data_IF_710687212146
#
_entry.id   IF_710687212146
#
_cell.length_a   1.000
_cell.length_b   1.000
_cell.length_c   1.000
_cell.angle_alpha   90.00
_cell.angle_beta   90.00
_cell.angle_gamma   90.00
#
_symmetry.space_group_name_H-M   'P 1'
#
loop_
_entity.id
_entity.type
_entity.pdbx_description
1 polymer ?
#
# COMPACT_ATOMS: atom_id res chain seq x y z
N UNK A 1 -13.95 40.79 -3.08
CA UNK A 1 -13.55 38.93 -3.18
C UNK A 1 -13.24 39.13 -1.16
N UNK A 2 -13.80 38.34 -0.64
CA UNK A 2 -13.67 37.76 0.80
C UNK A 2 -12.88 36.56 0.87
N UNK A 3 -11.43 36.65 1.31
CA UNK A 3 -10.73 35.52 1.26
C UNK A 3 -11.46 34.56 2.64
N UNK A 4 -11.92 33.37 2.42
CA UNK A 4 -11.88 32.77 3.53
C UNK A 4 -10.88 32.31 4.07
N UNK A 5 -10.69 32.22 5.51
CA UNK A 5 -9.58 32.02 6.86
C UNK A 5 -9.19 30.36 6.48
N UNK A 6 -8.29 30.35 6.34
CA UNK A 6 -7.86 28.48 6.17
C UNK A 6 -7.94 27.95 7.52
N UNK A 7 -8.76 26.66 7.80
CA UNK A 7 -8.96 26.00 8.58
C UNK A 7 -7.53 25.51 8.91
N UNK A 8 -7.77 25.44 10.22
CA UNK A 8 -6.13 24.92 10.81
C UNK A 8 -6.39 23.35 11.88
N UNK A 9 -6.78 22.57 11.02
CA UNK A 9 -6.90 21.02 11.68
C UNK A 9 -5.53 20.85 12.50
N UNK A 10 -6.08 19.89 13.97
CA UNK A 10 -4.71 19.59 14.98
C UNK A 10 -4.99 18.49 15.05
N UNK A 11 -3.83 17.23 14.35
CA UNK A 11 -4.06 15.89 15.00
C UNK A 11 -3.65 15.64 16.14
N UNK A 12 -4.11 15.36 17.15
CA UNK A 12 -4.41 14.80 18.54
C UNK A 12 -4.16 13.21 18.80
N UNK A 13 -4.36 12.69 17.95
CA UNK A 13 -4.35 11.01 18.01
C UNK A 13 -2.52 10.81 17.60
N UNK A 14 -1.50 11.65 17.10
CA UNK A 14 -0.47 10.96 16.84
C UNK A 14 0.41 10.44 17.90
N UNK A 15 0.00 10.16 18.98
CA UNK A 15 0.98 9.08 19.97
C UNK A 15 0.50 8.43 20.12
N UNK A 16 -0.74 7.89 19.60
CA UNK A 16 -1.69 6.55 19.75
C UNK A 16 -1.07 5.89 18.80
N UNK A 17 -1.34 6.63 17.62
CA UNK A 17 -1.24 6.17 16.18
C UNK A 17 0.45 5.18 16.25
N UNK A 18 1.71 6.38 16.96
CA UNK A 18 2.73 5.91 16.47
C UNK A 18 3.20 4.51 17.91
N UNK A 19 2.17 4.45 18.67
CA UNK A 19 2.22 3.32 19.35
C UNK A 19 1.78 2.08 19.16
N UNK A 20 0.39 2.45 18.34
CA UNK A 20 0.43 1.08 17.46
C UNK A 20 1.32 0.80 16.34
N UNK A 21 1.98 1.70 15.54
CA UNK A 21 3.05 1.42 14.88
C UNK A 21 4.25 0.36 15.07
N UNK A 22 4.69 0.94 16.34
CA UNK A 22 5.99 0.15 17.15
C UNK A 22 5.52 -0.96 17.75
N UNK A 23 4.37 -0.79 18.14
CA UNK A 23 3.86 -2.46 18.53
C UNK A 23 3.32 -3.39 17.22
N UNK A 24 3.17 -2.96 16.30
CA UNK A 24 3.13 -3.72 15.05
C UNK A 24 4.85 -4.31 14.71
N UNK A 25 5.50 -4.57 15.16
CA UNK A 25 6.83 -5.26 15.09
C UNK A 25 7.27 -4.97 13.70
N UNK A 26 8.71 -5.78 13.68
CA UNK A 26 9.51 -6.03 12.63
C UNK A 26 8.45 -6.37 11.59
N UNK A 27 8.17 -5.61 10.22
CA UNK A 27 7.54 -6.21 9.33
C UNK A 27 8.41 -6.13 8.52
N UNK A 28 9.41 -7.32 8.37
CA UNK A 28 10.40 -7.97 7.19
C UNK A 28 9.39 -8.37 5.98
N UNK A 29 9.71 -7.26 5.12
CA UNK A 29 8.83 -7.63 3.53
C UNK A 29 9.93 -8.30 2.67
N UNK A 30 10.04 -10.04 2.47
CA UNK A 30 11.32 -9.78 1.02
C UNK A 30 10.56 -9.94 -0.27
N UNK A 31 11.21 -8.76 -0.21
CA UNK A 31 11.06 -8.60 -1.64
C UNK A 31 12.12 -9.84 -2.58
N UNK A 32 11.90 -10.81 -3.35
CA UNK A 32 12.52 -11.89 -4.27
C UNK A 32 13.03 -10.91 -5.62
N UNK A 33 13.84 -10.57 -5.73
CA UNK A 33 14.03 -10.35 -7.13
C UNK A 33 13.40 -10.73 -8.48
N UNK A 34 13.86 -12.00 -8.22
CA UNK A 34 12.97 -13.40 -9.04
C UNK A 34 11.79 -13.02 -9.30
N UNK A 35 11.21 -12.65 -8.33
CA UNK A 35 9.28 -12.42 -8.66
C UNK A 35 9.01 -11.26 -9.65
N UNK A 36 8.25 -12.61 -10.66
CA UNK A 36 7.63 -11.28 -11.60
C UNK A 36 6.25 -10.81 -10.77
N UNK A 37 6.19 -9.64 -10.16
CA UNK A 37 5.09 -8.72 -9.49
C UNK A 37 4.05 -7.98 -10.55
N UNK A 38 4.21 -7.93 -11.87
CA UNK A 38 3.60 -7.40 -13.16
C UNK A 38 2.99 -8.77 -14.24
N UNK A 39 1.89 -8.98 -14.34
CA UNK A 39 1.43 -9.48 -15.38
C UNK A 39 2.34 -8.72 -16.93
N UNK A 40 2.51 -9.51 -17.63
CA UNK A 40 3.26 -9.04 -18.92
C UNK A 40 2.09 -8.37 -19.77
N UNK A 41 2.14 -6.70 -20.31
CA UNK A 41 1.19 -5.91 -20.77
C UNK A 41 0.59 -6.62 -22.03
N UNK A 42 -0.86 -7.06 -22.05
CA UNK A 42 -0.92 -7.59 -22.61
C UNK A 42 -1.84 -6.18 -23.44
N UNK A 43 -1.01 -5.53 -24.58
CA UNK A 43 -1.12 -4.26 -25.52
C UNK A 43 -2.74 -4.00 -25.63
N UNK A 44 -3.21 -4.02 -25.10
CA UNK A 44 -4.93 -3.07 -24.40
C UNK A 44 -4.63 -2.74 -23.50
N UNK A 45 -5.36 -1.22 -23.27
CA UNK A 45 -5.47 -0.18 -22.62
C UNK A 45 -6.58 -0.85 -21.68
N UNK A 46 -6.44 -1.83 -21.02
CA UNK A 46 -7.68 -2.43 -20.36
C UNK A 46 -7.00 -2.29 -18.68
N UNK A 47 -7.99 -2.21 -17.82
CA UNK A 47 -7.61 -1.89 -16.25
C UNK A 47 -6.40 -3.66 -16.27
N UNK A 48 -6.07 -3.19 -15.53
CA UNK A 48 -4.65 -4.41 -14.99
C UNK A 48 -5.48 -5.16 -14.51
N UNK A 49 -5.73 -6.78 -14.93
CA UNK A 49 -6.42 -7.66 -14.47
C UNK A 49 -5.53 -8.37 -13.29
N UNK A 50 -6.27 -8.18 -11.90
CA UNK A 50 -5.99 -9.03 -11.01
C UNK A 50 -4.70 -9.95 -11.16
N UNK A 51 -3.36 -9.40 -9.93
CA UNK A 51 -2.35 -10.32 -9.80
C UNK A 51 -2.15 -12.09 -10.35
N UNK A 52 -0.59 -11.55 -10.96
CA UNK A 52 0.15 -13.23 -11.21
C UNK A 52 -0.27 -14.35 -10.63
N UNK A 53 -0.64 -15.87 -11.13
CA UNK A 53 -0.78 -17.07 -10.54
C UNK A 53 0.38 -17.06 -9.67
N UNK A 54 1.24 -16.64 -9.71
CA UNK A 54 3.28 -16.91 -8.98
C UNK A 54 2.60 -15.81 -7.67
N UNK A 55 1.82 -15.50 -7.82
CA UNK A 55 1.73 -14.43 -6.41
C UNK A 55 0.12 -15.31 -5.13
N UNK A 56 -0.53 -16.56 -5.73
CA UNK A 56 -1.06 -17.09 -5.10
C UNK A 56 -0.36 -18.48 -4.74
N UNK A 57 -0.61 -18.50 -3.21
CA UNK A 57 0.41 -19.85 -2.76
C UNK A 57 -0.43 -21.04 -3.29
N UNK A 58 0.56 -22.14 -3.64
CA UNK A 58 -0.40 -23.30 -3.83
C UNK A 58 -0.44 -23.85 -2.10
N UNK A 59 -1.97 -23.98 -1.97
CA UNK A 59 -2.32 -25.02 -1.13
C UNK A 59 -2.12 -26.37 -1.54
N UNK A 60 -1.63 -27.69 -1.50
CA UNK A 60 -1.86 -29.09 -1.34
C UNK A 60 -2.79 -29.26 -2.51
#
# INVERSE_FOLDING_TARGET
MNKSTPKIYRTTNWSSYNRALINRGNIAIWFDPATQWYAPSKGKQERNQTYSDAAMLPND
#
